data_IF_532368272826
#
_entry.id   IF_532368272826
#
_cell.length_a   1.000
_cell.length_b   1.000
_cell.length_c   1.000
_cell.angle_alpha   90.00
_cell.angle_beta   90.00
_cell.angle_gamma   90.00
#
_symmetry.space_group_name_H-M   'P 1'
#
loop_
_entity.id
_entity.type
_entity.pdbx_description
1 polymer ?
#
# COMPACT_ATOMS: atom_id res chain seq x y z
N UNK A 1 26.33 55.53 14.10
CA UNK A 1 26.40 54.28 13.81
C UNK A 1 25.23 53.37 13.42
N UNK A 2 24.93 53.27 12.18
CA UNK A 2 23.69 52.08 11.72
C UNK A 2 24.70 51.12 11.41
N UNK A 3 24.10 50.10 12.15
CA UNK A 3 24.24 48.47 11.84
C UNK A 3 23.11 48.13 11.32
N UNK A 4 24.03 47.53 10.15
CA UNK A 4 23.16 46.96 8.62
C UNK A 4 23.01 45.61 9.05
N UNK A 5 21.85 44.98 9.79
CA UNK A 5 21.40 43.43 9.90
C UNK A 5 21.28 42.73 8.01
N UNK A 6 22.24 42.39 8.03
CA UNK A 6 22.41 41.54 7.06
C UNK A 6 21.45 40.15 7.45
N UNK A 7 19.66 39.81 6.73
CA UNK A 7 19.12 38.79 6.72
C UNK A 7 19.53 37.95 5.83
N UNK A 8 20.04 36.97 5.83
CA UNK A 8 20.38 35.94 4.95
C UNK A 8 19.02 34.79 4.68
N UNK A 9 18.51 34.78 3.79
CA UNK A 9 17.46 34.13 3.82
C UNK A 9 18.03 32.16 3.67
N UNK A 10 17.86 31.48 4.94
CA UNK A 10 17.90 30.01 4.25
C UNK A 10 16.91 29.47 3.92
N UNK A 11 17.24 29.05 2.29
CA UNK A 11 16.38 28.47 1.60
C UNK A 11 16.78 27.30 2.29
N UNK A 12 15.87 26.52 3.00
CA UNK A 12 15.62 25.09 3.05
C UNK A 12 15.22 24.33 2.05
N UNK A 13 15.88 23.41 1.35
CA UNK A 13 15.54 22.87 0.36
C UNK A 13 14.94 21.61 0.85
N UNK A 14 13.64 21.51 0.96
CA UNK A 14 13.46 20.21 1.55
C UNK A 14 13.53 18.78 0.75
N UNK A 15 14.71 18.01 0.68
CA UNK A 15 14.80 17.18 0.12
C UNK A 15 13.33 16.15 0.39
N UNK A 16 12.69 15.88 -0.58
CA UNK A 16 11.55 14.56 -0.55
C UNK A 16 12.27 13.51 0.00
N UNK A 17 11.90 13.02 1.35
CA UNK A 17 12.62 11.39 1.11
C UNK A 17 12.11 10.25 0.36
N UNK A 18 12.55 10.27 0.14
CA UNK A 18 12.16 8.95 -0.75
C UNK A 18 11.14 7.98 0.29
N UNK A 19 10.07 7.28 -1.04
CA UNK A 19 8.63 6.47 -0.11
C UNK A 19 9.30 5.65 -0.67
N UNK A 20 8.97 4.39 0.85
CA UNK A 20 8.83 3.09 0.10
C UNK A 20 7.35 2.75 -0.24
N UNK A 21 7.41 1.52 -0.95
CA UNK A 21 6.26 0.86 -1.42
C UNK A 21 6.48 -0.69 -0.88
N UNK A 22 5.24 -1.02 0.04
CA UNK A 22 5.44 -2.53 0.32
C UNK A 22 4.50 -3.15 0.01
N UNK A 23 4.88 -4.21 -1.48
CA UNK A 23 4.08 -5.09 -1.82
C UNK A 23 3.33 -6.49 -1.15
N UNK A 24 2.27 -6.13 -0.96
CA UNK A 24 1.70 -7.42 0.08
C UNK A 24 0.45 -8.07 -0.88
N UNK A 25 0.69 -9.47 -0.50
CA UNK A 25 -0.95 -10.21 -1.11
C UNK A 25 -1.62 -10.54 -0.19
N UNK A 26 -2.75 -10.67 -0.95
CA UNK A 26 -4.02 -11.03 -0.01
C UNK A 26 -3.59 -11.98 1.41
N UNK A 27 -4.73 -11.95 1.89
CA UNK A 27 -4.27 -12.89 3.15
C UNK A 27 -5.84 -14.39 2.59
N UNK A 28 -5.20 -15.93 3.24
CA UNK A 28 -5.50 -16.98 2.70
C UNK A 28 -7.42 -16.85 2.25
N UNK A 29 -7.70 -17.60 1.15
CA UNK A 29 -8.57 -17.47 0.50
C UNK A 29 -9.53 -19.32 0.56
N UNK A 30 -10.77 -19.19 0.48
CA UNK A 30 -11.71 -20.15 0.81
C UNK A 30 -10.65 -21.39 -0.60
N UNK A 31 -10.65 -22.55 -0.02
CA UNK A 31 -10.43 -23.54 -1.30
C UNK A 31 -11.04 -24.04 -2.35
N UNK A 32 -12.12 -23.54 -2.31
CA UNK A 32 -13.18 -23.33 -3.31
C UNK A 32 -13.55 -22.01 -4.14
N UNK A 33 -12.69 -21.51 -4.06
CA UNK A 33 -12.50 -19.99 -4.66
C UNK A 33 -13.42 -18.97 -4.12
N UNK A 34 -13.91 -19.38 -3.13
CA UNK A 34 -15.20 -18.18 -2.54
C UNK A 34 -14.79 -17.20 -2.32
N UNK A 35 -15.58 -16.07 -1.99
CA UNK A 35 -15.36 -14.83 -2.08
C UNK A 35 -14.74 -14.44 -0.43
N UNK A 36 -14.19 -13.61 -0.46
CA UNK A 36 -13.57 -13.07 0.96
C UNK A 36 -12.35 -13.93 1.33
N UNK A 37 -11.80 -13.85 2.86
CA UNK A 37 -11.03 -14.46 3.49
C UNK A 37 -11.28 -15.70 4.00
N UNK A 38 -10.55 -16.52 4.52
CA UNK A 38 -10.74 -17.57 5.47
C UNK A 38 -10.68 -17.28 7.00
N UNK A 39 -11.26 -17.89 7.78
CA UNK A 39 -10.48 -17.39 9.36
C UNK A 39 -8.88 -17.40 9.67
N UNK A 40 -8.04 -18.09 8.94
CA UNK A 40 -7.09 -18.29 9.03
C UNK A 40 -6.45 -16.66 7.90
N UNK A 41 -6.79 -16.54 7.32
CA UNK A 41 -6.66 -14.99 6.17
C UNK A 41 -7.09 -13.98 6.85
N UNK A 42 -8.70 -14.12 7.86
CA UNK A 42 -8.79 -13.11 8.75
C UNK A 42 -7.68 -12.97 9.86
N UNK A 43 -7.44 -13.77 10.66
CA UNK A 43 -6.54 -13.78 11.54
C UNK A 43 -5.01 -13.25 11.04
N UNK A 44 -4.45 -13.68 9.90
CA UNK A 44 -3.61 -12.62 9.15
C UNK A 44 -3.70 -11.36 9.05
N UNK A 45 -4.75 -10.83 9.08
CA UNK A 45 -5.23 -9.63 8.98
C UNK A 45 -4.90 -8.69 9.92
N UNK A 46 -5.16 -9.50 10.86
CA UNK A 46 -5.22 -8.86 12.59
C UNK A 46 -3.51 -8.84 12.90
N UNK A 47 -3.31 -10.13 12.63
CA UNK A 47 -1.51 -10.19 13.27
C UNK A 47 -0.86 -8.65 12.24
N UNK A 48 -1.09 -8.90 10.48
CA UNK A 48 -0.67 -7.33 10.30
C UNK A 48 -0.27 -6.13 11.19
N UNK A 49 -1.54 -5.47 11.57
CA UNK A 49 -2.25 -4.87 12.74
C UNK A 49 -0.45 -4.53 13.58
N UNK A 50 0.36 -5.48 13.72
CA UNK A 50 1.23 -5.18 14.24
C UNK A 50 3.02 -5.32 13.81
N UNK A 51 2.56 -5.74 12.65
CA UNK A 51 3.43 -5.32 11.75
C UNK A 51 3.81 -4.24 11.22
N UNK A 52 2.39 -3.14 10.41
CA UNK A 52 2.47 -2.32 10.13
C UNK A 52 1.82 -0.91 10.87
N UNK A 53 1.42 -1.46 12.23
CA UNK A 53 0.96 -0.12 13.30
C UNK A 53 1.54 0.96 13.18
N UNK A 54 0.98 1.76 13.76
CA UNK A 54 2.01 3.11 14.01
C UNK A 54 2.93 3.04 14.78
N UNK A 55 3.77 2.55 15.65
CA UNK A 55 4.83 2.55 16.02
C UNK A 55 5.66 1.31 15.09
N UNK A 56 5.00 0.81 13.88
CA UNK A 56 6.12 0.30 13.21
C UNK A 56 7.20 0.83 12.69
N UNK A 57 8.47 0.64 12.45
CA UNK A 57 9.38 1.15 11.55
C UNK A 57 9.20 1.33 9.94
N UNK A 58 7.83 0.97 9.29
CA UNK A 58 7.21 0.78 8.15
C UNK A 58 6.45 2.38 8.15
N UNK A 59 6.62 2.93 9.40
CA UNK A 59 5.49 4.31 9.09
C UNK A 59 4.32 4.26 7.71
N UNK A 60 3.69 3.44 7.91
CA UNK A 60 2.79 3.52 6.61
C UNK A 60 1.63 4.72 6.88
N UNK A 61 1.59 5.65 5.68
CA UNK A 61 0.58 6.85 5.26
C UNK A 61 -0.29 6.64 4.41
N UNK A 62 -0.38 5.75 3.29
CA UNK A 62 -1.05 5.31 2.33
C UNK A 62 -1.43 3.98 2.40
N UNK A 63 -2.51 3.50 1.50
CA UNK A 63 -2.69 2.28 1.61
C UNK A 63 -3.95 1.86 0.63
N UNK A 64 -3.22 1.36 -0.34
CA UNK A 64 -3.91 0.83 -1.81
C UNK A 64 -3.96 -0.66 -1.67
N UNK A 65 -5.05 -0.86 -2.67
CA UNK A 65 -5.69 -2.20 -2.53
C UNK A 65 -6.82 -2.41 -3.78
N UNK A 66 -6.63 -3.55 -4.30
CA UNK A 66 -7.57 -4.10 -5.33
C UNK A 66 -8.78 -3.58 -5.70
N UNK A 67 -9.94 -3.24 -5.85
CA UNK A 67 -10.90 -2.75 -6.20
C UNK A 67 -11.63 -3.82 -5.95
N UNK A 68 -13.25 -4.06 -4.80
CA UNK A 68 -13.95 -4.72 -4.43
C UNK A 68 -14.90 -4.80 -5.63
N UNK A 69 -15.28 -5.73 -6.22
CA UNK A 69 -16.72 -5.71 -6.68
C UNK A 69 -17.92 -6.14 -5.73
N UNK A 70 -19.02 -5.25 -6.12
CA UNK A 70 -20.34 -5.61 -5.50
C UNK A 70 -21.02 -6.89 -5.17
N UNK A 71 -20.52 -8.00 -6.15
CA UNK A 71 -20.63 -9.53 -6.07
C UNK A 71 -19.84 -10.45 -4.75
N UNK A 72 -18.81 -9.77 -4.11
CA UNK A 72 -18.23 -9.89 -3.22
C UNK A 72 -16.57 -10.73 -3.57
N UNK A 73 -16.83 -10.78 -4.99
CA UNK A 73 -15.14 -11.29 -5.73
C UNK A 73 -14.61 -9.71 -5.73
N UNK A 74 -12.95 -10.13 -5.53
CA UNK A 74 -11.97 -9.03 -5.16
C UNK A 74 -11.92 -8.41 -4.07
N UNK A 75 -12.46 -8.84 -3.31
CA UNK A 75 -12.29 -8.25 -1.40
C UNK A 75 -11.33 -8.78 -0.88
N UNK A 76 -10.41 -9.39 -0.99
CA UNK A 76 -9.64 -10.01 -0.49
C UNK A 76 -8.09 -8.74 -0.26
N UNK A 77 -7.69 -8.58 -0.87
CA UNK A 77 -7.09 -7.33 -0.63
C UNK A 77 -7.06 -6.14 0.36
N UNK A 78 -8.59 -5.82 0.04
CA UNK A 78 -8.77 -4.76 1.25
C UNK A 78 -9.48 -4.94 2.39
N UNK A 79 -10.15 -6.48 2.35
CA UNK A 79 -10.65 -6.80 3.81
C UNK A 79 -8.95 -6.99 4.51
N UNK A 80 -7.53 -7.83 3.56
CA UNK A 80 -6.61 -7.68 4.47
C UNK A 80 -5.50 -6.60 5.08
N UNK A 81 -5.98 -5.38 4.78
CA UNK A 81 -5.23 -4.25 4.32
C UNK A 81 -6.55 -3.48 5.65
N UNK A 82 -7.55 -3.45 6.28
CA UNK A 82 -8.62 -2.35 6.54
C UNK A 82 -8.44 -2.54 7.96
N UNK A 83 -8.12 -3.66 8.47
CA UNK A 83 -7.82 -3.50 10.04
C UNK A 83 -6.36 -2.73 10.22
N UNK A 84 -5.33 -2.76 9.58
CA UNK A 84 -4.07 -1.96 9.89
C UNK A 84 -4.72 -0.25 9.33
N UNK A 85 -5.44 0.04 8.07
CA UNK A 85 -6.38 1.18 7.88
C UNK A 85 -6.96 1.82 9.31
N UNK A 86 -7.71 1.00 9.54
CA UNK A 86 -8.89 1.55 11.23
C UNK A 86 -7.37 1.77 12.17
N UNK A 87 -6.65 1.07 12.05
CA UNK A 87 -5.56 1.64 13.77
C UNK A 87 -4.70 2.90 13.05
N UNK A 88 -4.77 2.50 11.98
CA UNK A 88 -3.60 4.31 11.58
C UNK A 88 -4.48 5.51 11.21
N UNK A 89 -5.71 5.12 11.28
CA UNK A 89 -7.09 6.61 11.14
C UNK A 89 -6.91 6.52 9.63
N UNK A 90 -6.34 5.70 8.79
CA UNK A 90 -6.37 6.06 7.35
C UNK A 90 -7.59 5.51 6.29
N UNK A 91 -7.67 5.93 5.06
CA UNK A 91 -8.58 5.36 4.25
C UNK A 91 -8.04 4.01 3.21
N UNK A 92 -8.41 2.96 2.93
CA UNK A 92 -7.86 2.31 1.92
C UNK A 92 -8.21 2.76 0.22
N UNK A 93 -7.33 3.37 -0.32
CA UNK A 93 -7.84 3.26 -1.82
C UNK A 93 -7.76 2.44 -2.23
N UNK A 94 -9.12 2.30 -3.36
CA UNK A 94 -9.99 1.08 -4.01
C UNK A 94 -9.82 1.25 -5.09
N UNK A 95 -9.14 2.91 -5.98
CA UNK A 95 -10.04 3.31 -7.01
C UNK A 95 -9.40 2.14 -8.13
N UNK A 96 -8.22 1.56 -8.21
CA UNK A 96 -7.52 0.71 -9.31
C UNK A 96 -8.19 -0.40 -9.06
N UNK A 97 -8.62 -0.48 -10.89
CA UNK A 97 -8.94 -2.32 -10.92
C UNK A 97 -7.65 -3.63 -11.08
N UNK A 98 -8.10 -4.55 -10.36
CA UNK A 98 -7.85 -5.54 -10.59
C UNK A 98 -5.99 -5.63 -11.63
N UNK A 99 -6.15 -5.45 -13.10
CA UNK A 99 -5.47 -5.50 -14.01
C UNK A 99 -5.35 -4.15 -14.24
N UNK A 100 -5.29 -3.11 -13.93
CA UNK A 100 -4.83 -1.45 -13.94
C UNK A 100 -3.83 -1.47 -13.59
N UNK A 101 -2.72 -2.06 -13.59
CA UNK A 101 -0.99 -2.04 -12.94
C UNK A 101 -0.47 0.00 -13.66
N UNK A 102 -1.07 0.41 -14.44
CA UNK A 102 -0.73 1.30 -14.43
C UNK A 102 -1.64 2.96 -13.75
N UNK A 103 -3.02 2.47 -13.37
CA UNK A 103 -3.32 3.25 -12.31
C UNK A 103 -2.56 3.29 -11.02
N UNK A 104 -1.89 2.02 -10.83
CA UNK A 104 -1.18 1.78 -9.50
C UNK A 104 -0.06 3.20 -9.23
N UNK A 105 0.35 2.66 -10.57
CA UNK A 105 2.37 3.63 -10.68
C UNK A 105 1.72 4.96 -10.71
N UNK A 106 0.39 5.77 -11.08
CA UNK A 106 0.06 6.99 -11.29
C UNK A 106 -0.50 7.49 -9.37
N UNK A 107 -0.83 6.41 -9.26
CA UNK A 107 -1.27 6.63 -7.17
C UNK A 107 -0.26 6.77 -6.90
N UNK A 108 0.75 6.13 -6.94
CA UNK A 108 2.25 6.19 -6.26
C UNK A 108 3.12 7.30 -6.25
N UNK A 109 3.24 7.41 -7.81
CA UNK A 109 3.81 8.67 -7.84
C UNK A 109 3.15 10.51 -7.68
N UNK A 110 1.95 9.76 -7.64
CA UNK A 110 1.07 11.14 -6.83
C UNK A 110 1.25 11.45 -5.88
N UNK A 111 1.35 10.61 -4.70
CA UNK A 111 1.72 10.59 -3.16
C UNK A 111 2.63 11.29 -2.67
N UNK A 112 2.07 12.64 -2.44
CA UNK A 112 2.82 13.50 -1.85
C UNK A 112 2.66 13.66 -0.24
N UNK A 113 2.33 12.95 0.29
CA UNK A 113 2.03 12.54 1.76
C UNK A 113 3.49 12.37 2.74
N UNK A 114 3.01 11.68 3.70
CA UNK A 114 4.51 11.34 4.89
C UNK A 114 3.94 10.22 5.44
N UNK A 115 4.85 9.53 5.47
CA UNK A 115 4.91 8.04 5.41
C UNK A 115 5.24 7.19 4.30
N UNK A 116 4.82 5.86 4.07
CA UNK A 116 5.49 4.82 3.07
C UNK A 116 4.15 4.70 2.73
N UNK A 117 4.25 3.69 1.13
CA UNK A 117 2.76 2.83 1.14
C UNK A 117 2.78 1.69 1.13
N UNK A 118 1.68 0.96 1.58
CA UNK A 118 1.58 -0.57 1.78
C UNK A 118 0.18 -0.97 0.56
N UNK A 119 0.45 -1.25 -0.41
CA UNK A 119 -0.03 -2.37 -1.59
C UNK A 119 -0.39 -3.50 -1.26
N UNK A 120 -2.03 -4.08 -1.23
CA UNK A 120 -2.27 -4.86 -1.09
C UNK A 120 -3.17 -5.62 -2.64
N UNK A 121 -2.91 -6.74 -3.12
CA UNK A 121 -3.33 -7.41 -4.43
C UNK A 121 -3.13 -8.48 -4.37
N UNK A 122 -3.75 -9.12 -5.38
CA UNK A 122 -3.73 -10.45 -5.99
C UNK A 122 -2.97 -10.82 -6.63
N UNK A 123 -2.01 -11.93 -6.59
CA UNK A 123 -0.81 -12.65 -6.31
C UNK A 123 -0.93 -12.45 -8.09
N UNK A 124 -1.06 -12.75 -9.32
CA UNK A 124 -0.80 -12.81 -10.70
C UNK A 124 -0.50 -11.42 -11.24
N UNK A 125 -1.11 -10.36 -10.46
CA UNK A 125 -0.62 -9.12 -10.64
C UNK A 125 0.36 -7.98 -9.84
N UNK A 126 0.80 -8.92 -8.96
CA UNK A 126 1.79 -8.05 -8.12
C UNK A 126 2.81 -7.28 -8.88
N UNK A 127 3.68 -8.91 -10.01
CA UNK A 127 4.54 -8.46 -10.56
C UNK A 127 4.51 -7.67 -11.74
N UNK A 128 3.34 -7.19 -12.25
CA UNK A 128 2.99 -6.29 -13.16
C UNK A 128 3.09 -4.68 -12.30
N UNK A 129 2.16 -4.82 -11.36
CA UNK A 129 1.82 -3.49 -10.90
C UNK A 129 3.37 -3.21 -10.30
N UNK A 130 4.64 -3.92 -9.87
CA UNK A 130 6.27 -3.52 -9.94
C UNK A 130 6.62 -3.20 -11.08
N UNK A 131 6.58 -3.83 -11.90
CA UNK A 131 6.71 -3.28 -13.28
C UNK A 131 6.29 -2.17 -13.91
N UNK A 132 5.18 -2.01 -13.49
CA UNK A 132 4.95 -0.61 -13.78
C UNK A 132 5.36 0.69 -12.95
N UNK A 133 6.22 0.13 -11.60
CA UNK A 133 6.73 1.03 -11.06
C UNK A 133 7.79 1.14 -11.54
N UNK A 134 8.35 0.66 -12.71
CA UNK A 134 10.22 0.51 -12.90
C UNK A 134 10.78 -0.23 -12.89
N UNK A 135 10.31 -1.34 -11.54
CA UNK A 135 11.30 -2.61 -11.62
C UNK A 135 11.84 -3.36 -12.83
N UNK A 136 12.85 -3.68 -12.97
CA UNK A 136 13.44 -4.98 -14.12
C UNK A 136 13.66 -5.89 -13.70
N UNK A 137 13.26 -6.10 -12.78
CA UNK A 137 13.35 -7.59 -12.37
C UNK A 137 12.53 -8.18 -11.48
N UNK A 138 10.89 -7.68 -11.14
CA UNK A 138 10.02 -8.12 -10.20
C UNK A 138 10.00 -9.64 -9.51
N UNK A 139 9.49 -10.10 -8.67
CA UNK A 139 9.51 -11.43 -8.04
C UNK A 139 8.63 -11.77 -8.68
N UNK A 140 8.68 -13.06 -8.50
CA UNK A 140 7.54 -14.02 -9.30
C UNK A 140 6.57 -14.13 -7.59
N UNK A 141 5.52 -14.22 -7.58
CA UNK A 141 4.31 -14.68 -6.91
C UNK A 141 3.76 -16.07 -7.01
N UNK A 142 4.30 -16.95 -6.00
CA UNK A 142 3.22 -17.94 -5.70
C UNK A 142 2.04 -18.28 -5.92
N UNK A 143 1.37 -19.03 -7.13
CA UNK A 143 -0.39 -19.35 -7.26
C UNK A 143 -0.89 -19.82 -6.21
N UNK A 144 -0.45 -20.81 -5.67
CA UNK A 144 -1.39 -21.51 -4.57
C UNK A 144 -0.65 -21.19 -3.12
N UNK A 145 -1.74 -20.05 -2.28
CA UNK A 145 -1.67 -20.40 -0.84
C UNK A 145 -2.98 -19.69 -0.43
#
# INVERSE_FOLDING_TARGET
>A
MQLFRLIIPFLVATLGSAKTVYLIRHGEKPADGGNGLTIQGMQRAQCLRSVFGALSQYNIGYIIAQQPKASGKRTRPLMTVQPIANDLGLTVDTSCDRDDADCVAILVDNYSGTGNILLCWEHDNLSLIAEAMGDKSPPTYPDDS
#
